data_IF_534008191119
#
_entry.id   IF_534008191119
#
_cell.length_a   1.000
_cell.length_b   1.000
_cell.length_c   1.000
_cell.angle_alpha   90.00
_cell.angle_beta   90.00
_cell.angle_gamma   90.00
#
_symmetry.space_group_name_H-M   'P 1'
#
loop_
_entity.id
_entity.type
_entity.pdbx_description
1 polymer ?
#
# COMPACT_ATOMS: atom_id res chain seq x y z
N UNK A 1 -27.75 19.50 -4.31
CA UNK A 1 -27.58 17.82 -4.83
C UNK A 1 -25.57 17.52 -4.62
N UNK A 2 -25.27 16.71 -3.55
CA UNK A 2 -23.98 16.22 -3.39
C UNK A 2 -23.57 14.81 -3.81
N UNK A 3 -24.21 14.32 -4.07
CA UNK A 3 -24.52 12.34 -4.18
C UNK A 3 -23.59 11.96 -5.01
N UNK A 4 -23.05 13.26 -5.94
CA UNK A 4 -21.73 12.34 -7.30
C UNK A 4 -20.87 12.24 -6.59
N UNK A 5 -20.14 13.41 -5.24
CA UNK A 5 -19.09 13.27 -5.18
C UNK A 5 -17.95 12.07 -3.77
N UNK A 6 -19.56 11.64 -3.63
CA UNK A 6 -19.37 10.26 -2.31
C UNK A 6 -19.34 9.29 -3.28
N UNK A 7 -19.74 8.93 -4.56
CA UNK A 7 -19.60 8.07 -5.65
C UNK A 7 -18.12 7.80 -5.87
N UNK A 8 -17.31 9.15 -6.56
CA UNK A 8 -16.09 9.56 -6.55
C UNK A 8 -14.98 8.73 -5.83
N UNK A 9 -15.74 8.92 -4.61
CA UNK A 9 -14.45 8.50 -3.31
C UNK A 9 -14.71 7.13 -3.18
N UNK A 10 -15.57 6.63 -3.38
CA UNK A 10 -15.83 4.85 -2.87
C UNK A 10 -15.03 4.38 -4.30
N UNK A 11 -15.25 4.89 -5.35
CA UNK A 11 -13.98 4.73 -6.10
C UNK A 11 -12.49 4.24 -6.58
N UNK A 12 -12.20 5.32 -5.17
CA UNK A 12 -10.79 5.68 -5.02
C UNK A 12 -10.79 4.54 -3.81
N UNK A 13 -11.65 4.04 -3.02
CA UNK A 13 -11.31 2.89 -2.31
C UNK A 13 -11.26 1.76 -2.59
N UNK A 14 -11.85 1.71 -4.26
CA UNK A 14 -12.02 0.44 -4.48
C UNK A 14 -10.04 0.28 -5.02
N UNK A 15 -10.33 1.55 -5.38
CA UNK A 15 -8.66 1.65 -6.05
C UNK A 15 -7.46 1.19 -5.27
N UNK A 16 -7.63 1.62 -4.20
CA UNK A 16 -6.43 1.89 -2.81
C UNK A 16 -5.92 0.41 -2.89
N UNK A 17 -7.29 -0.88 -3.14
CA UNK A 17 -6.64 -2.04 -2.96
C UNK A 17 -6.70 -2.49 -4.82
N UNK A 18 -7.14 -1.94 -5.67
CA UNK A 18 -7.36 -1.80 -7.23
C UNK A 18 -6.04 -2.32 -7.63
N UNK A 19 -4.87 -1.56 -7.20
CA UNK A 19 -3.37 -1.55 -8.07
C UNK A 19 -2.44 -2.85 -7.38
N UNK A 20 -3.39 -3.67 -6.44
CA UNK A 20 -2.82 -5.16 -5.95
C UNK A 20 -4.24 -6.44 -6.23
N UNK A 21 -4.99 -5.88 -6.91
CA UNK A 21 -6.22 -6.80 -6.48
C UNK A 21 -5.67 -8.46 -7.23
N UNK A 22 -5.09 -8.37 -8.90
CA UNK A 22 -4.48 -9.44 -9.65
C UNK A 22 -3.57 -9.72 -8.67
N UNK A 23 -2.46 -9.41 -7.80
CA UNK A 23 -1.36 -9.86 -6.77
C UNK A 23 -1.98 -10.46 -5.81
N UNK A 24 -2.66 -10.00 -5.45
CA UNK A 24 -3.21 -10.42 -3.38
C UNK A 24 -3.62 -11.96 -3.41
N UNK A 25 -4.34 -12.66 -4.42
CA UNK A 25 -4.12 -13.56 -4.00
C UNK A 25 -3.68 -14.94 -4.10
N UNK A 26 -2.08 -14.49 -4.68
CA UNK A 26 -1.23 -15.31 -4.68
C UNK A 26 -0.28 -15.08 -3.30
N UNK A 27 -0.65 -13.68 -2.18
CA UNK A 27 -0.30 -13.60 -0.97
C UNK A 27 -0.75 -13.67 0.02
N UNK A 28 -2.36 -13.52 -0.11
CA UNK A 28 -3.48 -14.37 1.02
C UNK A 28 -2.80 -15.77 1.39
N UNK A 29 -2.46 -16.60 0.65
CA UNK A 29 -1.82 -17.89 0.64
C UNK A 29 -0.50 -18.03 1.15
N UNK A 30 -0.04 -16.88 1.24
CA UNK A 30 1.76 -17.10 2.11
C UNK A 30 1.42 -16.48 3.01
N UNK A 31 1.97 -17.66 4.38
CA UNK A 31 2.25 -17.77 5.76
C UNK A 31 3.22 -16.01 5.85
N UNK A 32 2.73 -15.98 7.39
CA UNK A 32 3.59 -14.45 7.79
C UNK A 32 5.27 -14.35 7.37
N UNK A 33 5.53 -15.75 7.67
CA UNK A 33 7.44 -15.90 7.41
C UNK A 33 7.47 -16.08 6.14
N UNK A 34 6.77 -16.93 5.20
CA UNK A 34 7.30 -16.49 3.61
C UNK A 34 7.32 -14.84 2.79
N UNK A 35 6.44 -14.06 3.56
CA UNK A 35 6.21 -12.84 2.62
C UNK A 35 7.30 -12.00 3.92
N UNK A 36 7.63 -12.62 4.86
CA UNK A 36 8.83 -11.81 5.56
C UNK A 36 10.07 -12.01 4.86
N UNK A 37 10.20 -13.17 4.50
CA UNK A 37 11.68 -13.91 3.76
C UNK A 37 11.46 -13.80 2.36
N UNK A 38 10.09 -13.33 1.44
CA UNK A 38 10.28 -12.49 0.64
C UNK A 38 10.65 -11.11 0.36
N UNK A 39 10.02 -10.37 1.37
CA UNK A 39 11.03 -9.40 1.22
C UNK A 39 12.31 -8.97 1.94
N UNK A 40 12.84 -9.97 2.94
CA UNK A 40 13.91 -9.36 2.89
C UNK A 40 15.10 -10.37 1.87
N UNK A 41 14.46 -10.88 1.01
CA UNK A 41 15.44 -11.73 0.06
C UNK A 41 15.89 -10.57 -1.05
N UNK A 42 14.19 -10.09 -1.43
CA UNK A 42 14.15 -9.03 -2.47
C UNK A 42 15.10 -7.70 -2.22
N UNK A 43 15.28 -7.35 -0.86
CA UNK A 43 16.25 -6.08 -0.63
C UNK A 43 17.29 -6.70 -0.88
N UNK A 44 17.65 -7.90 0.17
CA UNK A 44 19.13 -8.73 -0.58
C UNK A 44 19.91 -8.55 -1.29
N UNK A 45 19.14 -9.02 -2.62
CA UNK A 45 19.32 -9.36 -3.59
C UNK A 45 19.10 -7.94 -4.32
N UNK A 46 18.37 -6.69 -3.93
CA UNK A 46 18.69 -5.23 -4.19
C UNK A 46 19.57 -4.40 -4.15
N UNK A 47 20.34 -4.61 -2.93
CA UNK A 47 21.24 -3.59 -2.25
C UNK A 47 22.56 -4.52 -1.76
N UNK A 48 22.34 -5.56 -2.31
CA UNK A 48 23.79 -6.17 -1.87
C UNK A 48 23.72 -6.52 -0.29
N UNK A 49 22.64 -6.75 0.61
CA UNK A 49 23.29 -6.79 2.27
C UNK A 49 24.01 -7.99 2.31
N UNK A 50 24.49 -7.86 3.14
CA UNK A 50 25.40 -8.43 4.09
C UNK A 50 24.55 -9.30 5.15
N UNK A 51 24.85 -10.29 5.84
CA UNK A 51 24.00 -10.98 6.36
C UNK A 51 24.10 -10.43 7.80
N UNK A 52 24.99 -9.40 8.23
CA UNK A 52 24.54 -8.79 9.70
C UNK A 52 23.33 -7.51 9.18
N UNK A 53 23.14 -6.85 8.33
CA UNK A 53 22.15 -6.11 7.78
C UNK A 53 21.18 -7.17 7.60
N UNK A 54 21.00 -7.99 6.58
CA UNK A 54 20.16 -8.75 6.75
C UNK A 54 19.04 -9.39 8.02
N UNK A 55 20.17 -9.79 8.72
CA UNK A 55 19.74 -10.32 9.96
C UNK A 55 19.18 -9.11 11.04
N UNK A 56 19.01 -7.67 11.12
CA UNK A 56 19.02 -6.68 11.82
C UNK A 56 17.63 -5.99 10.77
N UNK A 57 17.47 -6.38 9.09
CA UNK A 57 16.18 -5.77 8.53
C UNK A 57 15.44 -7.27 9.14
N UNK A 58 15.25 -8.30 9.21
CA UNK A 58 14.33 -9.03 9.33
C UNK A 58 13.57 -8.96 11.30
N UNK A 59 14.86 -8.66 11.80
CA UNK A 59 14.16 -8.20 12.97
C UNK A 59 13.40 -7.37 13.31
N UNK A 60 13.61 -6.08 12.60
CA UNK A 60 12.60 -5.16 12.00
C UNK A 60 11.46 -5.25 11.80
N UNK A 61 11.13 -5.83 10.16
CA UNK A 61 10.03 -6.58 9.80
C UNK A 61 8.89 -7.59 10.45
N UNK A 62 9.77 -8.13 11.59
CA UNK A 62 9.30 -9.07 12.18
C UNK A 62 8.71 -8.37 13.94
N UNK A 63 9.20 -7.25 14.13
CA UNK A 63 8.65 -6.80 15.48
C UNK A 63 7.57 -5.80 14.67
N UNK A 64 7.67 -5.70 13.61
CA UNK A 64 6.46 -4.71 13.38
C UNK A 64 4.91 -5.51 12.71
N UNK A 65 5.48 -6.61 12.36
CA UNK A 65 4.40 -7.55 11.71
C UNK A 65 3.40 -7.91 12.67
N UNK A 66 2.67 -7.40 13.82
CA UNK A 66 1.94 -8.11 14.65
C UNK A 66 1.02 -6.58 14.02
N UNK A 67 1.46 -5.23 14.28
CA UNK A 67 1.11 -4.09 14.24
C UNK A 67 0.41 -3.99 12.56
N UNK A 68 1.22 -4.44 11.87
CA UNK A 68 1.14 -4.51 10.34
C UNK A 68 -0.72 -5.46 10.02
N UNK A 69 -0.39 -7.07 10.95
CA UNK A 69 -1.54 -7.74 10.65
C UNK A 69 -2.87 -7.00 11.32
N UNK A 70 -2.39 -6.33 12.20
CA UNK A 70 -3.62 -5.76 13.15
C UNK A 70 -4.33 -4.79 12.45
N UNK A 71 -3.73 -3.92 11.63
CA UNK A 71 -4.23 -2.97 10.65
C UNK A 71 -4.73 -3.14 9.59
N UNK A 72 -4.09 -4.52 9.54
CA UNK A 72 -5.10 -5.57 8.04
C UNK A 72 -6.63 -5.67 8.27
N UNK A 73 -6.49 -6.34 9.16
CA UNK A 73 -7.30 -7.03 10.05
C UNK A 73 -8.63 -6.27 10.54
N UNK A 74 -8.57 -4.99 10.85
CA UNK A 74 -8.94 -3.83 11.51
C UNK A 74 -10.12 -3.31 9.73
N UNK A 75 -8.86 -2.67 9.12
CA UNK A 75 -9.34 -2.54 7.48
C UNK A 75 -10.55 -4.04 6.78
N UNK A 76 -10.52 -4.83 7.33
CA UNK A 76 -10.76 -6.16 6.69
C UNK A 76 -12.52 -6.01 7.22
N UNK A 77 -12.07 -5.74 8.83
CA UNK A 77 -14.09 -5.94 9.65
C UNK A 77 -14.31 -4.56 9.16
N UNK A 78 -13.87 -3.29 8.75
CA UNK A 78 -14.64 -2.60 8.33
C UNK A 78 -14.81 -2.20 6.77
N UNK A 79 -14.40 -3.50 6.20
CA UNK A 79 -15.26 -3.21 4.85
C UNK A 79 -16.00 -4.30 4.57
N UNK A 80 -15.66 -4.96 5.94
CA UNK A 80 -17.03 -6.63 5.54
C UNK A 80 -18.33 -5.49 6.46
N UNK A 81 -18.37 -4.50 7.33
CA UNK A 81 -19.57 -3.83 7.81
C UNK A 81 -19.74 -3.17 6.88
N UNK A 82 -19.20 -2.06 5.98
CA UNK A 82 -19.43 -1.35 4.65
C UNK A 82 -20.04 -1.78 3.87
N UNK A 83 -19.97 -3.58 3.69
CA UNK A 83 -20.51 -4.51 2.88
C UNK A 83 -21.73 -5.27 2.97
N UNK A 84 -22.11 -5.13 4.29
CA UNK A 84 -23.23 -5.64 5.60
C UNK A 84 -24.37 -4.61 5.35
N UNK A 85 -23.91 -2.98 5.36
CA UNK A 85 -24.74 -2.00 5.55
C UNK A 85 -26.01 -2.14 4.48
N UNK A 86 -27.23 -1.83 4.76
CA UNK A 86 -28.46 -1.68 4.18
C UNK A 86 -28.44 0.07 3.31
N UNK A 87 -28.18 -0.20 2.44
CA UNK A 87 -28.84 1.65 1.74
C UNK A 87 -30.06 2.20 2.30
N UNK A 88 -31.29 1.52 2.58
CA UNK A 88 -32.64 2.16 2.60
C UNK A 88 -32.33 2.49 4.74
N UNK A 89 -31.27 2.14 5.45
CA UNK A 89 -31.19 2.50 7.11
C UNK A 89 -31.24 4.08 6.79
N UNK A 90 -32.03 4.32 8.09
CA UNK A 90 -32.30 6.11 8.22
C UNK A 90 -30.52 6.90 8.45
N UNK A 91 -30.00 5.66 8.97
CA UNK A 91 -28.55 6.25 9.87
C UNK A 91 -27.72 5.33 9.13
N UNK A 92 -28.40 5.36 7.56
CA UNK A 92 -26.85 4.67 6.19
C UNK A 92 -25.85 5.92 6.27
N UNK A 93 -26.40 7.42 6.29
CA UNK A 93 -25.07 8.13 5.98
C UNK A 93 -23.70 7.97 6.80
N UNK A 94 -24.74 8.27 8.23
CA UNK A 94 -23.52 8.50 9.76
C UNK A 94 -23.23 7.31 9.77
N UNK A 95 -23.77 5.95 9.69
CA UNK A 95 -22.85 4.94 9.55
C UNK A 95 -21.80 5.04 8.46
N UNK A 96 -21.64 5.48 7.63
CA UNK A 96 -20.64 5.38 6.58
C UNK A 96 -19.86 6.31 6.81
N UNK A 97 -20.27 7.81 7.09
CA UNK A 97 -19.40 8.80 7.84
C UNK A 97 -18.33 8.34 8.95
N UNK A 98 -18.71 7.22 10.01
CA UNK A 98 -17.85 6.64 11.36
C UNK A 98 -17.00 5.96 10.45
N UNK A 99 -17.54 4.88 9.39
CA UNK A 99 -16.53 3.97 9.43
C UNK A 99 -15.18 4.71 8.19
N UNK A 100 -15.31 5.98 7.42
CA UNK A 100 -14.70 6.65 6.84
C UNK A 100 -13.83 6.86 7.72
N UNK A 101 -13.96 7.81 9.23
CA UNK A 101 -13.32 7.96 9.88
C UNK A 101 -12.01 7.30 10.64
N UNK A 102 -12.59 6.02 10.69
CA UNK A 102 -12.13 5.27 11.33
C UNK A 102 -11.01 4.68 10.28
N UNK A 103 -11.26 4.33 8.77
CA UNK A 103 -10.40 3.69 7.73
C UNK A 103 -9.51 5.21 7.73
N UNK A 104 -9.36 6.38 7.98
CA UNK A 104 -8.85 8.01 8.16
C UNK A 104 -7.80 7.33 9.25
N UNK A 105 -8.23 7.35 10.32
CA UNK A 105 -7.33 6.73 11.74
C UNK A 105 -6.32 5.69 11.00
N UNK A 106 -6.50 4.50 10.78
CA UNK A 106 -6.17 3.19 10.35
C UNK A 106 -4.76 3.55 9.09
N UNK A 107 -5.25 4.13 8.36
CA UNK A 107 -4.58 4.41 7.64
C UNK A 107 -3.37 5.77 7.39
N UNK A 108 -3.43 6.45 8.47
CA UNK A 108 -3.04 7.07 9.17
C UNK A 108 -1.24 6.33 10.22
N UNK A 109 -2.14 5.75 10.64
CA UNK A 109 -0.93 4.65 11.74
C UNK A 109 -0.22 4.01 10.72
N UNK A 110 -1.03 3.39 9.33
CA UNK A 110 -0.39 2.67 9.05
C UNK A 110 1.12 3.37 8.15
N UNK A 111 0.93 4.70 7.72
CA UNK A 111 1.67 6.10 7.27
C UNK A 111 2.95 6.05 8.18
N UNK A 112 2.54 6.03 9.47
CA UNK A 112 3.21 6.42 10.60
C UNK A 112 4.61 5.00 10.73
N UNK A 113 3.63 3.81 10.85
CA UNK A 113 4.37 2.19 10.51
C UNK A 113 5.56 2.21 9.35
N UNK A 114 4.79 2.52 8.39
CA UNK A 114 6.05 2.28 7.06
C UNK A 114 6.64 3.41 7.19
N UNK A 115 6.72 4.67 7.62
CA UNK A 115 7.79 5.63 7.89
C UNK A 115 8.88 5.27 9.09
N UNK A 116 8.17 4.63 9.96
CA UNK A 116 9.81 3.97 11.15
C UNK A 116 10.36 3.29 10.35
N UNK A 117 9.30 1.68 9.74
CA UNK A 117 10.10 0.89 9.21
C UNK A 117 11.00 1.12 8.23
N UNK A 118 10.60 2.20 7.52
CA UNK A 118 11.67 2.46 6.75
C UNK A 118 12.88 3.20 6.81
N UNK A 119 12.85 4.43 7.95
CA UNK A 119 14.00 4.74 8.45
C UNK A 119 14.73 3.44 9.42
N UNK A 120 14.13 2.81 10.27
CA UNK A 120 15.20 1.61 10.71
C UNK A 120 15.81 1.38 9.94
N UNK A 121 15.15 0.77 8.62
CA UNK A 121 16.00 0.16 7.48
C UNK A 121 17.01 1.07 7.11
N UNK A 122 16.80 1.96 6.98
CA UNK A 122 17.63 3.32 5.98
C UNK A 122 18.77 3.03 7.11
N UNK A 123 18.64 3.60 8.46
CA UNK A 123 20.04 3.55 9.52
C UNK A 123 20.72 2.25 9.52
N UNK A 124 20.21 1.12 8.64
CA UNK A 124 21.23 -0.45 8.69
C UNK A 124 21.85 -0.46 7.25
N UNK A 125 21.50 0.83 6.53
CA UNK A 125 22.47 0.43 5.37
C UNK A 125 23.52 1.10 5.28
N UNK A 126 24.72 0.84 4.67
CA UNK A 126 25.59 1.41 4.08
C UNK A 126 25.32 2.78 3.13
N UNK A 127 26.43 3.47 2.99
CA UNK A 127 26.14 5.30 1.94
C UNK A 127 25.65 4.64 0.54
N UNK A 128 26.43 4.08 -0.05
CA UNK A 128 26.50 3.48 -1.02
C UNK A 128 25.26 2.71 -1.47
N UNK A 129 24.76 2.10 -0.75
CA UNK A 129 23.00 1.16 -0.53
C UNK A 129 22.32 2.57 -0.65
N UNK A 130 22.24 2.87 0.16
CA UNK A 130 21.43 4.33 0.12
C UNK A 130 21.49 5.11 -0.89
N UNK A 131 22.68 5.22 -1.59
CA UNK A 131 22.53 5.80 -3.01
C UNK A 131 21.70 5.11 -3.92
N UNK A 132 21.65 3.51 -3.63
CA UNK A 132 21.45 2.46 -4.97
C UNK A 132 19.50 3.02 -4.64
N UNK A 133 19.08 3.38 -3.26
CA UNK A 133 17.83 3.78 -3.27
C UNK A 133 17.30 4.68 -4.11
N UNK A 134 17.81 6.01 -3.61
CA UNK A 134 17.66 6.96 -4.38
C UNK A 134 17.66 6.93 -5.57
N UNK A 135 18.52 6.51 -6.35
CA UNK A 135 18.70 6.50 -7.92
C UNK A 135 17.50 5.61 -8.83
N UNK A 136 16.96 4.46 -7.47
CA UNK A 136 15.96 3.67 -7.99
C UNK A 136 14.60 4.11 -8.23
N UNK A 137 14.45 5.13 -7.13
CA UNK A 137 13.49 5.79 -7.25
C UNK A 137 12.79 6.85 -8.38
N UNK A 138 14.11 8.01 -8.65
CA UNK A 138 14.38 8.64 -9.51
C UNK A 138 14.06 8.01 -11.05
N UNK A 139 13.97 6.67 -11.43
CA UNK A 139 13.95 5.73 -12.38
C UNK A 139 12.49 5.02 -12.51
N UNK A 140 12.07 4.87 -11.53
CA UNK A 140 10.83 4.00 -11.31
C UNK A 140 9.56 5.71 -11.73
N UNK A 141 9.82 6.63 -11.33
CA UNK A 141 9.44 8.13 -11.92
C UNK A 141 9.28 8.19 -13.27
N UNK A 142 10.70 8.03 -14.00
CA UNK A 142 10.72 8.73 -15.27
C UNK A 142 9.53 7.21 -15.90
N UNK A 143 9.86 6.07 -15.72
CA UNK A 143 9.36 5.10 -16.28
C UNK A 143 7.45 5.86 -15.96
N UNK A 144 6.99 5.86 -15.19
CA UNK A 144 6.02 6.02 -14.88
C UNK A 144 5.46 7.43 -15.89
N UNK A 145 5.73 8.31 -15.79
CA UNK A 145 5.80 9.19 -16.56
C UNK A 145 5.72 9.56 -18.00
N UNK A 146 6.53 8.44 -18.46
CA UNK A 146 6.67 7.72 -20.04
C UNK A 146 5.67 7.13 -20.34
N UNK A 147 4.85 6.38 -19.43
CA UNK A 147 3.45 5.35 -19.87
C UNK A 147 2.79 6.38 -19.41
N UNK A 148 2.31 7.26 -18.75
CA UNK A 148 1.00 8.11 -18.57
C UNK A 148 1.09 9.12 -19.89
N UNK A 149 2.38 9.39 -20.49
CA UNK A 149 2.53 10.36 -22.05
C UNK A 149 1.93 9.30 -22.72
N UNK A 150 2.51 8.22 -23.26
CA UNK A 150 2.12 7.24 -24.08
C UNK A 150 0.36 6.89 -23.95
N UNK A 151 0.00 7.01 -22.57
CA UNK A 151 -1.49 6.35 -22.86
C UNK A 151 -2.37 7.94 -22.89
N UNK A 152 -1.73 9.13 -22.77
CA UNK A 152 -2.27 10.36 -23.09
C UNK A 152 -2.66 10.59 -24.50
N UNK A 153 -1.40 10.11 -25.52
CA UNK A 153 -1.26 10.11 -26.83
C UNK A 153 -2.45 9.23 -27.32
N UNK A 154 -2.11 8.12 -26.86
CA UNK A 154 -3.34 7.05 -27.75
C UNK A 154 -4.88 7.67 -27.55
N UNK A 155 -5.12 8.19 -26.53
CA UNK A 155 -6.76 8.89 -26.14
C UNK A 155 -6.67 9.95 -26.92
N UNK A 156 -5.68 10.59 -27.30
CA UNK A 156 -5.53 11.93 -28.63
C UNK A 156 -5.66 11.43 -29.53
N UNK A 157 -5.50 10.28 -30.22
CA UNK A 157 -5.70 9.45 -31.40
C UNK A 157 -6.96 9.07 -31.21
N UNK A 158 -7.43 8.86 -30.22
CA UNK A 158 -8.38 7.97 -30.74
C UNK A 158 -9.82 8.47 -30.32
N UNK A 159 -9.67 10.04 -30.49
CA UNK A 159 -10.51 11.31 -29.88
C UNK A 159 -10.94 12.01 -31.75
N UNK A 160 -9.82 11.56 -32.56
CA UNK A 160 -9.74 12.67 -33.41
C UNK A 160 -10.01 11.93 -34.95
N UNK A 161 -10.37 10.18 -34.83
CA UNK A 161 -10.90 9.70 -35.46
C UNK A 161 -12.13 8.72 -35.36
#
# INVERSE_FOLDING_TARGET
MPIQKTIVALIFLCLSGYVMAGKYEKFEQLSKKDFLDYKTEKMTRSLELNDTQKIKIEAILESSSIQIEENKSELMKIRKQFMEMEPSDIDYKEKVQELSGEIGGLISDQLVLRGSIKREIYDVLEDDQKEKIKNRDMRNNQHKTKRSARERMRQFFRKNN
#
